data_IF_119980544666
#
_entry.id   IF_119980544666
#
_cell.length_a   1.000
_cell.length_b   1.000
_cell.length_c   1.000
_cell.angle_alpha   90.00
_cell.angle_beta   90.00
_cell.angle_gamma   90.00
#
_symmetry.space_group_name_H-M   'P 1'
#
loop_
_entity.id
_entity.type
_entity.pdbx_description
1 polymer ?
#
# COMPACT_ATOMS: atom_id res chain seq x y z
N UNK A 1 -12.98 -0.82 -5.29
CA UNK A 1 -12.76 -0.92 -3.71
C UNK A 1 -11.38 -0.16 -3.75
N UNK A 2 -11.10 0.83 -2.51
CA UNK A 2 -9.72 1.69 -2.42
C UNK A 2 -8.69 0.77 -2.04
N UNK A 3 -7.37 1.22 -2.49
CA UNK A 3 -6.07 0.60 -2.25
C UNK A 3 -5.00 1.85 -2.60
N UNK A 4 -4.63 2.03 -1.15
CA UNK A 4 -3.42 2.74 -0.68
C UNK A 4 -2.18 1.97 -1.26
N UNK A 5 -1.51 2.98 -1.66
CA UNK A 5 0.16 2.35 -2.13
C UNK A 5 0.89 3.72 -1.87
N UNK A 6 2.06 2.91 -1.13
CA UNK A 6 3.07 4.24 -0.74
C UNK A 6 4.20 4.28 -1.20
N UNK A 7 4.60 3.00 -1.73
CA UNK A 7 6.10 2.65 -2.71
C UNK A 7 6.32 2.36 -3.57
N UNK A 8 7.25 1.38 -4.25
CA UNK A 8 7.24 1.49 -5.89
C UNK A 8 6.43 0.76 -6.14
N UNK A 9 5.17 0.79 -6.22
CA UNK A 9 4.12 0.71 -7.40
C UNK A 9 3.38 1.94 -7.79
N UNK A 10 4.12 2.91 -7.25
CA UNK A 10 4.50 4.47 -7.94
C UNK A 10 4.38 4.63 -9.77
N UNK A 11 3.34 5.18 -10.22
CA UNK A 11 3.68 5.53 -11.62
C UNK A 11 5.23 5.45 -12.19
N UNK A 12 6.27 4.49 -12.77
CA UNK A 12 7.39 4.69 -12.86
C UNK A 12 8.31 3.64 -12.58
N UNK A 13 7.50 2.75 -11.92
CA UNK A 13 8.70 1.27 -11.46
C UNK A 13 7.96 -0.31 -11.89
N UNK A 14 9.01 -1.05 -11.56
CA UNK A 14 8.49 -2.59 -12.34
C UNK A 14 7.22 -2.76 -12.43
N UNK A 15 6.24 -2.78 -10.92
CA UNK A 15 5.54 -3.07 -10.49
C UNK A 15 3.99 -2.45 -10.86
N UNK A 16 4.81 -1.43 -11.51
CA UNK A 16 2.92 -0.65 -12.54
C UNK A 16 2.43 -1.34 -13.06
N UNK A 17 2.77 -2.40 -13.79
CA UNK A 17 2.34 -3.20 -14.57
C UNK A 17 0.76 -4.17 -13.75
N UNK A 18 0.82 -4.55 -12.65
CA UNK A 18 0.12 -5.06 -11.62
C UNK A 18 -1.20 -3.65 -11.41
N UNK A 19 -1.33 -2.56 -11.24
CA UNK A 19 -1.86 -1.71 -11.01
C UNK A 19 -2.36 -0.92 -12.08
N UNK A 20 -2.25 -1.30 -13.66
CA UNK A 20 -1.86 -0.54 -15.01
C UNK A 20 -3.90 -0.36 -15.18
N UNK A 21 -4.44 -1.20 -14.97
CA UNK A 21 -6.00 -1.19 -14.89
C UNK A 21 -6.97 -0.70 -13.91
N UNK A 22 -6.26 -0.24 -12.89
CA UNK A 22 -7.03 0.52 -11.61
C UNK A 22 -7.06 2.38 -11.66
N UNK A 23 -8.31 2.33 -11.40
CA UNK A 23 -8.33 3.94 -11.52
C UNK A 23 -7.80 4.97 -10.43
N UNK A 24 -7.20 5.87 -11.01
CA UNK A 24 -6.48 6.86 -10.02
C UNK A 24 -6.93 7.43 -9.60
N UNK A 25 -7.31 7.46 -8.06
CA UNK A 25 -8.02 8.64 -7.53
C UNK A 25 -7.43 9.60 -6.96
N UNK A 26 -6.60 9.23 -6.52
CA UNK A 26 -5.98 10.71 -5.72
C UNK A 26 -4.71 10.21 -4.78
N UNK A 27 -3.83 11.05 -4.18
CA UNK A 27 -2.86 11.35 -3.24
C UNK A 27 -3.64 11.39 -1.93
N UNK A 28 -3.07 10.51 -1.04
CA UNK A 28 -3.52 10.62 0.40
C UNK A 28 -2.62 10.04 1.20
N UNK A 29 -3.02 10.58 2.54
CA UNK A 29 -2.02 10.08 3.81
C UNK A 29 -2.83 9.30 5.02
N UNK A 30 -2.14 8.54 5.36
CA UNK A 30 -2.49 7.30 6.46
C UNK A 30 -2.47 8.05 8.00
N UNK A 31 -4.16 8.33 8.28
CA UNK A 31 -4.56 8.80 9.57
C UNK A 31 -3.45 8.38 10.99
N UNK A 32 -3.49 7.29 10.91
CA UNK A 32 -2.33 6.15 11.39
C UNK A 32 -0.98 6.62 11.32
N UNK A 33 -0.10 6.49 12.06
CA UNK A 33 1.38 6.44 12.41
C UNK A 33 1.77 4.71 12.00
N UNK A 34 2.38 4.48 10.76
CA UNK A 34 3.83 3.30 10.95
C UNK A 34 4.78 3.68 10.14
N UNK A 35 5.72 2.57 10.52
CA UNK A 35 7.07 2.42 10.07
C UNK A 35 7.42 2.15 8.91
N UNK A 36 8.04 3.01 7.89
CA UNK A 36 8.46 2.68 6.73
C UNK A 36 9.87 2.68 6.70
N UNK A 37 10.41 1.20 6.43
CA UNK A 37 11.61 0.99 6.13
C UNK A 37 12.01 1.11 4.95
N UNK A 38 13.55 1.43 4.37
CA UNK A 38 13.57 1.32 3.41
C UNK A 38 14.78 -0.09 3.16
N UNK A 39 14.37 -1.20 2.22
CA UNK A 39 15.14 -2.25 1.85
C UNK A 39 15.95 -2.62 0.93
N UNK A 40 16.12 -1.37 0.74
CA UNK A 40 17.05 -0.65 -0.74
C UNK A 40 16.45 -1.02 -1.86
N UNK A 41 15.33 -2.44 -2.39
CA UNK A 41 14.34 -2.42 -3.64
C UNK A 41 13.16 -2.04 -3.38
N UNK A 42 12.47 -1.86 -2.08
CA UNK A 42 11.10 -1.39 -1.96
C UNK A 42 11.18 -0.62 -0.22
N UNK A 43 10.49 0.01 -0.56
CA UNK A 43 9.72 0.49 1.34
C UNK A 43 8.92 -0.46 1.63
N UNK A 44 9.06 -1.24 2.86
CA UNK A 44 8.11 -2.12 3.61
C UNK A 44 7.39 -0.89 5.10
N UNK A 45 6.08 -1.73 4.70
CA UNK A 45 5.89 -0.49 6.25
C UNK A 45 5.33 -1.84 7.05
N UNK A 46 5.65 -1.33 8.20
CA UNK A 46 5.58 -2.23 9.49
C UNK A 46 4.71 -1.26 11.00
N UNK A 47 3.94 -2.46 11.44
CA UNK A 47 3.25 -1.98 12.67
C UNK A 47 4.07 -2.01 13.81
N UNK A 48 4.56 -0.59 14.02
CA UNK A 48 5.19 -0.53 15.65
C UNK A 48 5.43 0.48 16.09
N UNK A 49 5.96 0.67 17.19
CA UNK A 49 5.60 2.41 17.69
C UNK A 49 7.07 3.32 17.15
N UNK A 50 6.88 4.16 17.33
CA UNK A 50 7.64 5.17 16.61
C UNK A 50 7.70 5.71 15.41
N UNK A 51 6.67 6.41 14.88
CA UNK A 51 6.82 6.06 13.10
C UNK A 51 6.14 7.10 12.52
N UNK A 52 6.35 7.79 11.58
CA UNK A 52 5.24 9.04 10.60
C UNK A 52 4.00 8.05 10.04
N UNK A 53 3.63 9.22 9.84
CA UNK A 53 2.37 9.25 8.58
C UNK A 53 2.79 9.08 6.91
N UNK A 54 2.15 7.89 6.48
CA UNK A 54 2.70 7.58 5.47
C UNK A 54 1.81 8.12 4.36
N UNK A 55 2.54 8.79 3.46
CA UNK A 55 2.15 9.64 1.91
C UNK A 55 2.09 8.50 0.95
N UNK A 56 0.67 8.42 0.18
CA UNK A 56 0.76 7.61 -0.56
C UNK A 56 0.04 7.67 -1.57
N UNK A 57 -0.80 7.08 -2.70
CA UNK A 57 -1.42 7.19 -3.71
C UNK A 57 -2.82 6.14 -3.65
N UNK A 58 -3.99 6.24 -3.63
CA UNK A 58 -4.99 5.77 -3.37
C UNK A 58 -5.50 5.50 -5.12
N UNK A 59 -5.67 4.27 -5.20
CA UNK A 59 -6.18 3.70 -6.66
C UNK A 59 -7.30 3.02 -6.30
N UNK A 60 -8.50 3.03 -7.10
CA UNK A 60 -9.71 2.30 -7.09
C UNK A 60 -9.64 1.58 -8.17
N UNK A 61 -9.85 -0.08 -7.33
CA UNK A 61 -9.72 -1.14 -8.17
C UNK A 61 -10.90 -2.01 -7.88
N UNK A 62 -11.45 -2.95 -9.07
CA UNK A 62 -12.40 -3.40 -9.02
C UNK A 62 -12.62 -4.83 -9.26
N UNK A 63 -11.28 -5.44 -9.70
CA UNK A 63 -11.07 -6.96 -9.66
C UNK A 63 -9.44 -7.36 -9.27
N UNK A 64 -8.76 -6.53 -8.59
CA UNK A 64 -7.47 -7.35 -9.11
C UNK A 64 -6.91 -7.78 -7.73
N UNK A 65 -7.78 -7.54 -6.46
CA UNK A 65 -7.75 -8.06 -5.15
C UNK A 65 -7.34 -9.84 -5.25
N UNK A 66 -7.70 -10.84 -6.25
CA UNK A 66 -7.50 -11.76 -6.47
C UNK A 66 -6.31 -12.18 -7.14
N UNK A 67 -5.50 -11.41 -8.12
CA UNK A 67 -4.41 -11.15 -8.73
C UNK A 67 -3.44 -11.09 -7.92
N UNK A 68 -3.82 -9.45 -6.62
CA UNK A 68 -2.89 -9.28 -5.69
C UNK A 68 -2.23 -10.30 -4.64
N UNK A 69 -3.73 -11.01 -4.11
CA UNK A 69 -3.60 -12.25 -3.46
C UNK A 69 -2.85 -13.20 -3.83
N UNK A 70 -2.65 -13.44 -4.94
CA UNK A 70 -1.71 -14.66 -5.88
C UNK A 70 -0.48 -14.00 -5.31
N UNK A 71 -0.58 -12.88 -6.32
CA UNK A 71 1.13 -12.39 -6.39
C UNK A 71 2.20 -11.96 -5.40
N UNK A 72 1.36 -11.17 -3.95
CA UNK A 72 2.12 -10.94 -2.47
C UNK A 72 2.15 -12.45 -1.73
N UNK A 73 1.50 -13.22 -1.94
CA UNK A 73 1.89 -14.31 -1.61
C UNK A 73 1.40 -14.46 -0.08
N UNK A 74 2.47 -15.40 1.10
CA UNK A 74 2.86 -15.51 2.09
C UNK A 74 3.24 -14.17 2.95
N UNK A 75 3.89 -13.35 2.14
CA UNK A 75 4.84 -12.46 2.75
C UNK A 75 4.37 -11.26 3.51
N UNK A 76 2.84 -10.63 2.43
CA UNK A 76 2.29 -9.41 2.59
C UNK A 76 0.67 -9.75 3.30
N UNK A 77 0.31 -9.16 3.86
CA UNK A 77 -1.03 -9.07 4.57
C UNK A 77 -1.54 -7.52 4.42
N UNK A 78 -2.49 -7.38 3.36
CA UNK A 78 -3.70 -6.73 3.07
C UNK A 78 -4.80 -5.91 4.56
N UNK A 79 -3.91 -4.89 5.00
CA UNK A 79 -4.94 -4.25 6.33
C UNK A 79 -5.35 -3.45 5.33
N UNK A 80 -7.11 -2.67 6.42
CA UNK A 80 -7.70 -1.45 5.66
C UNK A 80 -7.34 -0.88 7.02
N UNK A 81 -6.55 0.59 6.10
CA UNK A 81 -5.75 1.69 7.12
C UNK A 81 -7.12 2.85 6.47
N UNK A 82 -7.21 3.48 7.52
CA UNK A 82 -8.01 5.14 7.51
C UNK A 82 -7.14 6.11 6.99
N UNK A 83 -7.64 6.90 6.23
CA UNK A 83 -6.92 8.13 5.65
C UNK A 83 -7.64 9.38 5.82
N UNK A 84 -6.55 10.58 5.93
CA UNK A 84 -6.80 11.86 6.05
C UNK A 84 -7.68 12.35 6.04
N UNK A 85 -8.55 12.07 4.35
CA UNK A 85 -9.35 12.53 3.94
C UNK A 85 -11.09 11.65 4.52
N UNK A 86 -10.67 10.70 5.55
CA UNK A 86 -11.56 10.14 6.27
C UNK A 86 -12.37 8.78 5.47
N UNK A 87 -11.21 8.35 3.92
CA UNK A 87 -11.67 7.32 3.47
C UNK A 87 -11.00 6.34 4.13
N UNK A 88 -11.41 4.56 3.93
CA UNK A 88 -11.03 3.61 4.39
C UNK A 88 -10.32 2.98 2.52
N UNK A 89 -9.09 2.85 3.18
CA UNK A 89 -8.21 1.86 1.36
C UNK A 89 -7.46 0.81 2.21
N UNK A 90 -7.61 -0.20 1.40
CA UNK A 90 -6.42 -1.42 1.54
C UNK A 90 -4.68 -1.55 1.35
N UNK A 91 -4.20 -1.37 2.36
CA UNK A 91 -2.96 -1.32 2.19
C UNK A 91 -2.17 -2.55 2.19
N UNK A 92 -1.31 -3.04 1.60
CA UNK A 92 -0.25 -4.07 1.76
C UNK A 92 0.80 -3.96 2.97
N UNK A 93 0.78 -4.21 3.76
CA UNK A 93 1.92 -4.13 4.65
C UNK A 93 2.48 -5.69 5.06
N UNK A 94 3.46 -5.46 5.45
CA UNK A 94 4.35 -6.81 5.29
C UNK A 94 4.37 -6.74 7.40
N UNK A 95 4.74 -8.59 7.26
CA UNK A 95 4.14 -8.70 9.32
C UNK A 95 5.27 -8.92 9.58
N UNK A 96 6.61 -8.75 9.58
CA UNK A 96 8.01 -9.05 9.91
C UNK A 96 9.09 -8.87 8.81
N UNK A 97 10.53 -8.06 9.26
CA UNK A 97 11.20 -7.72 8.34
C UNK A 97 12.53 -9.09 8.46
N UNK A 98 12.35 -9.67 8.94
CA UNK A 98 13.03 -10.98 9.11
C UNK A 98 13.44 -11.79 7.84
#
# INVERSE_FOLDING_TARGET
MDIFVYGTLKNGFSNHHIIKDSVFIGKDTTSNQYCMFDLGSFPAVVDTDNCCNIMGEVYFDRNMLNSLDILEGKFFTRKKVKLESNREAWMYSRWSLE
#
